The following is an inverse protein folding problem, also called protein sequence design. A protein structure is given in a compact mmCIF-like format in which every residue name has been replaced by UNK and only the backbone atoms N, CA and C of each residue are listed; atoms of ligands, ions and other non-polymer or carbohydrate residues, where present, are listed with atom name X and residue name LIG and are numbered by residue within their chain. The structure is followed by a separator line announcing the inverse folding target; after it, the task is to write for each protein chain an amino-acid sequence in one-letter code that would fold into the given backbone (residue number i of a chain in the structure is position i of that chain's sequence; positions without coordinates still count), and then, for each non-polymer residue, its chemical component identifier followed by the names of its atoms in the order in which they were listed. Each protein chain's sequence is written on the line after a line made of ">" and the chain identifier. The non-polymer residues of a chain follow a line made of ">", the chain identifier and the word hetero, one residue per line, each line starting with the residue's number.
data_IF_947175132157
#
_entry.id   IF_947175132157
#
_cell.length_a   1.000
_cell.length_b   1.000
_cell.length_c   1.000
_cell.angle_alpha   90.00
_cell.angle_beta   90.00
_cell.angle_gamma   90.00
#
_symmetry.space_group_name_H-M   'P 1'
#
loop_
_entity.id
_entity.type
_entity.pdbx_description
1 polymer ?
#
# COMPACT_ATOMS: atom_id res chain seq x y z
N UNK A 1 16.17 24.23 -27.52
CA UNK A 1 14.53 24.69 -27.70
C UNK A 1 13.95 23.07 -27.33
N UNK A 2 12.95 23.20 -26.82
CA UNK A 2 12.51 21.63 -26.93
C UNK A 2 11.71 21.49 -28.00
N UNK A 3 12.06 20.42 -28.40
CA UNK A 3 11.12 20.16 -30.01
C UNK A 3 9.67 20.33 -29.81
N UNK A 4 8.68 20.91 -30.82
CA UNK A 4 7.80 20.58 -30.77
C UNK A 4 7.12 18.97 -31.33
N UNK A 5 6.56 18.23 -29.98
CA UNK A 5 5.29 17.19 -30.20
C UNK A 5 4.79 17.19 -31.62
N UNK A 6 4.88 16.40 -32.23
CA UNK A 6 4.29 15.87 -33.76
C UNK A 6 3.13 16.00 -32.78
N UNK A 7 1.47 15.74 -33.73
CA UNK A 7 0.26 15.19 -32.84
C UNK A 7 0.15 13.73 -32.74
N UNK A 8 1.09 13.25 -33.73
CA UNK A 8 0.80 11.46 -33.80
C UNK A 8 1.39 11.38 -32.00
N UNK A 9 2.55 11.84 -31.74
CA UNK A 9 3.09 11.85 -30.38
C UNK A 9 2.50 12.00 -29.37
N UNK A 10 1.79 13.28 -29.33
CA UNK A 10 1.01 13.70 -28.60
C UNK A 10 -0.79 13.10 -28.45
N UNK A 11 -1.06 12.01 -29.39
CA UNK A 11 -2.13 11.12 -29.41
C UNK A 11 -1.77 9.57 -28.67
N UNK A 12 -0.40 9.58 -29.07
CA UNK A 12 0.43 8.06 -28.39
C UNK A 12 0.23 8.53 -26.99
N UNK A 13 1.06 9.67 -26.32
CA UNK A 13 1.37 9.71 -25.18
C UNK A 13 -0.31 9.84 -24.67
N UNK A 14 -1.37 10.32 -25.06
CA UNK A 14 -2.48 10.38 -24.24
C UNK A 14 -2.78 9.39 -24.15
N UNK A 15 -2.94 8.14 -25.07
CA UNK A 15 -3.36 6.67 -25.06
C UNK A 15 -2.55 6.23 -24.28
N UNK A 16 -1.56 6.05 -24.21
CA UNK A 16 -0.08 5.63 -22.91
C UNK A 16 -0.74 5.95 -21.60
N UNK A 17 -1.04 7.45 -21.12
CA UNK A 17 -1.48 7.57 -20.28
C UNK A 17 -2.82 7.22 -20.08
N UNK A 18 -3.90 7.17 -20.47
CA UNK A 18 -4.96 6.59 -20.34
C UNK A 18 -4.70 4.96 -20.07
N UNK A 19 -3.96 4.53 -20.60
CA UNK A 19 -3.72 3.08 -20.50
C UNK A 19 -3.31 2.33 -18.83
N UNK A 20 -2.19 3.61 -18.56
CA UNK A 20 -1.74 3.43 -17.38
C UNK A 20 -2.75 4.28 -16.11
N UNK A 21 -3.36 5.43 -16.26
CA UNK A 21 -4.47 5.57 -15.25
C UNK A 21 -5.52 4.21 -14.85
N UNK A 22 -5.83 3.83 -16.45
CA UNK A 22 -7.28 2.72 -16.16
C UNK A 22 -6.25 1.38 -15.28
N UNK A 23 -5.11 1.13 -15.74
CA UNK A 23 -4.08 0.03 -15.07
C UNK A 23 -4.03 0.21 -13.46
N UNK A 24 -3.87 1.60 -13.31
CA UNK A 24 -3.46 2.06 -11.88
C UNK A 24 -4.97 2.02 -11.19
N UNK A 25 -6.18 2.50 -11.79
CA UNK A 25 -7.23 2.13 -10.84
C UNK A 25 -8.02 1.00 -11.09
N UNK A 26 -7.70 0.22 -11.71
CA UNK A 26 -8.30 -1.40 -11.77
C UNK A 26 -7.31 -1.83 -10.44
N UNK A 27 -5.79 -1.72 -10.29
CA UNK A 27 -4.80 -1.94 -9.57
C UNK A 27 -5.22 -1.84 -8.07
N UNK A 28 -5.89 -0.33 -8.14
CA UNK A 28 -5.90 -0.07 -6.73
C UNK A 28 -7.73 -0.48 -6.21
N UNK A 29 -8.74 -0.93 -6.93
CA UNK A 29 -10.08 -1.60 -6.98
C UNK A 29 -9.58 -2.55 -6.37
N UNK A 30 -8.69 -3.35 -6.92
CA UNK A 30 -8.62 -4.95 -6.77
C UNK A 30 -7.68 -4.84 -5.58
N UNK A 31 -6.92 -3.65 -4.65
CA UNK A 31 -6.31 -4.22 -3.80
C UNK A 31 -7.25 -3.64 -2.61
N UNK A 32 -8.41 -2.63 -3.23
CA UNK A 32 -9.20 -2.09 -1.82
C UNK A 32 -10.27 -3.85 -1.65
N UNK A 33 -10.30 -4.14 -2.40
CA UNK A 33 -11.34 -5.17 -2.48
C UNK A 33 -10.83 -6.81 -1.62
N UNK A 34 -8.97 -6.72 -2.21
CA UNK A 34 -8.17 -7.85 -1.27
C UNK A 34 -8.67 -7.59 0.34
N UNK A 35 -8.36 -6.39 0.42
CA UNK A 35 -8.09 -5.59 1.84
C UNK A 35 -9.66 -5.77 2.58
N UNK A 36 -10.37 -5.71 2.16
CA UNK A 36 -11.84 -6.48 1.99
C UNK A 36 -12.23 -7.71 2.54
N UNK A 37 -11.64 -8.36 1.56
CA UNK A 37 -11.61 -10.39 1.60
C UNK A 37 -10.49 -10.39 3.16
N UNK A 38 -9.51 -10.04 3.25
CA UNK A 38 -8.57 -10.12 4.81
C UNK A 38 -9.27 -9.39 5.52
N UNK A 39 -10.18 -8.45 5.96
CA UNK A 39 -10.68 -7.85 6.77
C UNK A 39 -11.85 -8.56 7.06
N UNK A 40 -12.63 -9.00 6.27
CA UNK A 40 -13.57 -9.76 6.92
C UNK A 40 -12.84 -11.18 7.30
N UNK A 41 -12.02 -12.08 6.47
CA UNK A 41 -11.57 -13.38 7.05
C UNK A 41 -11.29 -13.12 8.65
N UNK A 42 -10.93 -12.52 9.25
CA UNK A 42 -10.18 -11.97 10.53
C UNK A 42 -11.54 -12.37 11.69
N UNK A 43 -11.73 -13.47 12.14
CA UNK A 43 -12.80 -13.33 13.30
C UNK A 43 -13.03 -12.72 14.36
N UNK A 44 -12.31 -11.38 14.41
CA UNK A 44 -12.82 -10.21 15.03
C UNK A 44 -13.93 -9.46 14.16
N UNK A 45 -14.12 -9.67 13.08
CA UNK A 45 -14.42 -8.30 12.49
C UNK A 45 -16.45 -8.19 12.62
N UNK A 46 -16.70 -9.31 12.95
CA UNK A 46 -18.18 -9.28 13.19
C UNK A 46 -18.67 -9.22 14.48
N UNK A 47 -17.25 -9.02 15.15
CA UNK A 47 -17.62 -8.34 16.91
C UNK A 47 -17.85 -6.82 16.84
N UNK A 48 -17.56 -6.01 15.54
CA UNK A 48 -17.59 -4.85 15.53
C UNK A 48 -18.43 -4.41 14.69
N UNK A 49 -18.88 -2.95 15.56
CA UNK A 49 -19.97 -2.05 14.51
C UNK A 49 -19.55 -2.05 13.05
N UNK A 50 -20.71 -1.74 12.66
CA UNK A 50 -20.66 -1.32 11.38
C UNK A 50 -19.82 0.05 11.32
N UNK A 51 -19.90 1.26 11.70
CA UNK A 51 -19.39 2.28 12.29
C UNK A 51 -17.91 2.15 12.35
N UNK A 52 -17.58 1.19 13.32
CA UNK A 52 -15.61 1.06 13.37
C UNK A 52 -15.37 0.19 12.65
N UNK A 53 -16.01 -1.01 11.68
CA UNK A 53 -15.61 -1.20 10.95
C UNK A 53 -14.84 -0.57 9.55
N UNK A 54 -15.97 0.58 9.18
CA UNK A 54 -15.65 1.60 8.65
C UNK A 54 -14.57 2.65 8.61
N UNK A 55 -14.37 2.80 9.67
CA UNK A 55 -13.22 3.64 10.40
C UNK A 55 -12.04 3.06 10.11
N UNK A 56 -11.95 1.43 10.73
CA UNK A 56 -11.02 0.48 10.69
C UNK A 56 -10.34 0.77 8.68
N UNK A 57 -11.27 0.41 8.09
CA UNK A 57 -10.91 -0.14 6.74
C UNK A 57 -10.39 1.16 6.14
N UNK A 58 -11.06 2.36 6.54
CA UNK A 58 -10.42 3.81 5.78
C UNK A 58 -9.05 3.91 5.77
N UNK A 59 -8.88 3.84 7.43
CA UNK A 59 -7.33 4.13 8.10
C UNK A 59 -6.86 3.03 7.39
N UNK A 60 -6.79 1.74 7.19
CA UNK A 60 -5.77 0.76 6.91
C UNK A 60 -5.49 0.20 5.29
N UNK A 61 -6.72 0.89 4.36
CA UNK A 61 -7.23 0.04 3.40
C UNK A 61 -5.47 0.43 2.35
N UNK A 62 -4.84 1.91 2.68
CA UNK A 62 -3.87 2.10 1.67
C UNK A 62 -2.86 1.48 2.02
N UNK A 63 -1.95 1.84 3.11
CA UNK A 63 -0.89 0.97 3.91
C UNK A 63 -0.88 -0.39 3.64
N UNK A 64 -2.29 -1.35 4.00
CA UNK A 64 -2.18 -2.78 3.74
C UNK A 64 -2.56 -3.00 2.16
N UNK A 65 -2.99 -2.56 1.51
CA UNK A 65 -2.63 -2.23 0.25
C UNK A 65 -1.59 -2.50 -0.75
N UNK A 66 -0.61 -1.11 -0.06
CA UNK A 66 0.77 -1.21 -0.69
C UNK A 66 1.27 -2.59 -0.23
N UNK A 67 2.04 -2.58 1.16
CA UNK A 67 2.12 -3.10 2.09
C UNK A 67 1.91 -5.28 1.32
N UNK A 68 0.79 -5.43 1.04
CA UNK A 68 0.31 -6.41 0.13
C UNK A 68 1.25 -6.68 -1.19
N UNK A 69 1.22 -5.32 -1.73
CA UNK A 69 2.03 -5.13 -3.54
C UNK A 69 3.83 -5.27 -3.28
N UNK A 70 4.29 -4.77 -1.97
CA UNK A 70 5.61 -4.72 -1.93
C UNK A 70 6.06 -6.34 -1.41
N UNK A 71 5.34 -6.84 -1.14
CA UNK A 71 5.51 -8.54 -0.43
C UNK A 71 5.46 -9.10 -1.74
N UNK A 72 4.66 -9.24 -2.41
CA UNK A 72 3.84 -9.22 -3.83
C UNK A 72 5.23 -8.91 -4.69
N UNK A 73 5.96 -8.32 -4.77
CA UNK A 73 7.14 -7.51 -5.67
C UNK A 73 8.79 -8.31 -4.93
N UNK A 74 8.57 -8.23 -3.52
CA UNK A 74 9.32 -9.31 -3.16
C UNK A 74 9.63 -10.27 -3.71
N UNK A 75 8.60 -11.32 -3.42
CA UNK A 75 8.39 -12.83 -3.80
C UNK A 75 8.71 -12.83 -5.24
N UNK A 76 8.55 -11.98 -5.76
CA UNK A 76 9.01 -12.26 -7.41
C UNK A 76 10.66 -11.50 -7.81
N UNK A 77 11.32 -11.22 -7.02
CA UNK A 77 12.42 -11.15 -6.54
C UNK A 77 13.04 -9.32 -7.31
N UNK A 78 11.62 -8.67 -7.54
CA UNK A 78 11.59 -6.99 -7.91
C UNK A 78 12.09 -6.24 -6.86
N UNK A 79 12.87 -5.70 -6.41
CA UNK A 79 13.42 -4.35 -6.20
C UNK A 79 12.14 -2.97 -6.23
N UNK A 80 11.39 -3.41 -7.01
CA UNK A 80 10.68 -2.20 -7.24
C UNK A 80 8.96 -2.81 -8.05
N UNK A 81 8.36 -1.98 -7.26
CA UNK A 81 6.59 -2.28 -7.55
C UNK A 81 6.10 -3.07 -9.21
N UNK A 82 6.00 -4.00 -8.92
CA UNK A 82 5.69 -4.94 -9.89
C UNK A 82 3.85 -5.70 -9.80
N UNK A 83 3.11 -5.82 -10.93
CA UNK A 83 2.15 -6.83 -10.93
C UNK A 83 2.39 -7.91 -11.60
N UNK A 84 1.28 -8.77 -10.94
CA UNK A 84 1.73 -10.11 -11.65
C UNK A 84 1.28 -10.24 -13.30
N UNK A 85 0.94 -9.26 -13.79
CA UNK A 85 0.47 -9.38 -14.95
C UNK A 85 1.07 -8.23 -15.78
N UNK A 86 2.64 -8.11 -15.17
CA UNK A 86 3.85 -7.48 -15.61
C UNK A 86 3.88 -6.02 -15.41
N UNK A 87 2.68 -5.37 -14.93
CA UNK A 87 2.30 -4.50 -14.67
C UNK A 87 3.73 -3.14 -13.81
N UNK A 88 4.39 -2.28 -14.62
CA UNK A 88 5.85 -1.99 -13.70
C UNK A 88 5.12 -0.36 -14.14
N UNK A 89 4.59 0.23 -13.12
CA UNK A 89 4.77 1.73 -12.92
C UNK A 89 5.37 2.60 -12.54
N UNK A 90 6.78 2.23 -12.35
CA UNK A 90 7.72 3.17 -12.25
C UNK A 90 8.56 3.38 -13.63
N UNK A 91 7.96 2.51 -15.00
CA UNK A 91 8.44 2.97 -16.13
C UNK A 91 8.06 4.27 -16.87
N UNK A 92 6.80 4.36 -16.09
CA UNK A 92 5.87 5.38 -16.79
C UNK A 92 6.32 6.76 -16.15
N UNK A 93 6.71 6.76 -14.96
CA UNK A 93 7.39 8.10 -14.29
C UNK A 93 9.26 8.38 -14.74
N UNK A 94 9.68 7.15 -15.31
CA UNK A 94 11.08 6.98 -15.98
C UNK A 94 11.19 7.31 -17.17
N UNK A 95 10.31 6.84 -18.35
CA UNK A 95 10.51 7.11 -19.41
C UNK A 95 9.32 7.72 -20.42
N UNK A 96 7.84 8.34 -19.89
CA UNK A 96 7.19 8.89 -20.18
C UNK A 96 7.61 10.54 -20.48
N UNK A 97 7.35 10.87 -21.70
CA UNK A 97 8.20 12.11 -22.17
C UNK A 97 7.30 13.61 -21.49
N UNK A 98 6.07 13.54 -21.14
CA UNK A 98 5.61 14.36 -19.75
C UNK A 98 6.28 14.08 -18.60
N UNK A 99 7.06 13.14 -17.92
CA UNK A 99 7.35 13.03 -16.52
C UNK A 99 8.61 12.73 -16.28
N UNK A 100 9.52 12.42 -17.57
CA UNK A 100 11.17 11.80 -17.59
C UNK A 100 12.15 13.07 -16.99
N UNK A 101 11.79 14.00 -17.11
CA UNK A 101 12.06 15.20 -16.95
C UNK A 101 12.08 16.14 -15.21
N UNK A 102 10.69 15.91 -14.58
CA UNK A 102 10.33 15.78 -13.60
C UNK A 102 10.78 15.46 -11.77
N UNK A 103 11.56 15.92 -11.62
CA UNK A 103 12.98 15.22 -10.86
C UNK A 103 12.02 14.90 -9.53
N UNK A 104 11.44 15.92 -9.19
CA UNK A 104 10.19 15.79 -8.27
C UNK A 104 9.08 15.02 -7.76
N UNK A 105 8.51 14.56 -9.00
CA UNK A 105 7.61 13.48 -9.53
C UNK A 105 8.30 12.01 -9.41
N UNK A 106 9.72 12.49 -9.73
CA UNK A 106 10.31 10.78 -10.09
C UNK A 106 10.75 10.56 -8.46
N UNK A 107 11.29 11.58 -7.88
CA UNK A 107 11.46 11.55 -6.72
C UNK A 107 10.21 11.01 -5.56
N UNK A 108 9.27 11.44 -5.32
CA UNK A 108 8.12 11.29 -5.04
C UNK A 108 7.44 9.33 -5.59
N UNK A 109 7.44 9.23 -7.17
CA UNK A 109 7.49 8.16 -7.28
C UNK A 109 8.25 6.83 -7.02
N UNK A 110 9.76 6.91 -6.78
CA UNK A 110 10.34 6.33 -6.29
C UNK A 110 10.06 6.08 -4.76
N UNK A 111 9.61 7.18 -3.78
CA UNK A 111 9.66 7.25 -2.41
C UNK A 111 8.20 5.87 -2.18
N UNK A 112 7.70 5.31 -3.13
CA UNK A 112 5.97 4.89 -3.13
C UNK A 112 6.60 3.24 -4.19
N UNK A 113 7.00 3.41 -4.72
CA UNK A 113 6.99 1.93 -5.74
C UNK A 113 8.62 1.38 -5.59
N UNK A 114 9.53 1.73 -5.23
CA UNK A 114 10.86 1.12 -5.16
C UNK A 114 11.86 1.23 -3.78
N UNK A 115 11.56 2.27 -2.96
CA UNK A 115 12.23 2.38 -1.91
C UNK A 115 11.61 1.61 -0.65
N UNK A 116 10.56 1.49 -0.40
CA UNK A 116 9.56 0.65 0.52
C UNK A 116 9.81 -0.80 0.30
N UNK A 117 10.52 -1.18 -0.97
CA UNK A 117 10.68 -2.54 -1.07
C UNK A 117 11.69 -3.45 -0.38
N UNK A 118 12.93 -2.30 -0.58
CA UNK A 118 13.90 -2.57 0.09
C UNK A 118 13.92 -3.18 1.67
N UNK A 119 13.89 -2.79 1.98
CA UNK A 119 13.54 -3.90 3.70
C UNK A 119 13.33 -5.08 3.70
N UNK A 120 12.12 -5.61 2.36
CA UNK A 120 11.97 -6.61 2.69
C UNK A 120 12.92 -7.63 2.10
N UNK A 121 13.53 -7.19 1.40
CA UNK A 121 14.99 -7.72 1.02
C UNK A 121 15.92 -8.17 2.04
N UNK A 122 16.21 -7.09 2.64
CA UNK A 122 17.08 -7.14 4.28
C UNK A 122 16.41 -7.95 5.38
N UNK A 123 15.29 -7.69 5.18
CA UNK A 123 14.71 -8.30 6.61
C UNK A 123 14.67 -10.39 6.22
N UNK A 124 13.86 -10.15 4.75
CA UNK A 124 13.58 -11.65 4.29
C UNK A 124 12.37 -12.35 5.31
N UNK A 125 10.79 -11.52 4.64
CA UNK A 125 9.64 -11.79 5.50
C UNK A 125 9.16 -13.42 4.30
N UNK A 126 9.02 -14.32 5.38
CA UNK A 126 8.21 -15.27 4.92
C UNK A 126 6.83 -15.23 4.81
N UNK A 127 5.47 -16.12 4.51
CA UNK A 127 4.26 -16.00 4.10
C UNK A 127 3.77 -15.85 5.44
N UNK A 128 4.26 -16.85 6.52
CA UNK A 128 3.37 -16.86 7.78
C UNK A 128 3.78 -15.86 8.57
N UNK A 129 4.95 -15.20 8.42
CA UNK A 129 4.88 -14.09 9.13
C UNK A 129 4.14 -12.22 8.25
N UNK A 130 4.42 -13.03 7.47
CA UNK A 130 3.64 -11.68 6.34
C UNK A 130 2.35 -11.73 6.86
N UNK A 131 1.45 -12.52 6.70
CA UNK A 131 0.23 -13.00 7.12
C UNK A 131 -0.31 -12.43 8.88
N UNK A 132 0.78 -12.38 9.72
CA UNK A 132 0.85 -12.16 10.93
C UNK A 132 0.65 -10.53 11.02
N UNK A 133 2.00 -9.98 10.34
CA UNK A 133 1.62 -8.28 10.07
C UNK A 133 0.73 -7.86 9.53
N UNK A 134 0.05 -8.95 8.53
CA UNK A 134 -1.30 -7.92 7.71
C UNK A 134 -2.16 -7.83 8.94
N UNK A 135 -2.30 -9.27 9.76
CA UNK A 135 -3.37 -9.19 11.19
C UNK A 135 -3.34 -7.82 11.64
N UNK A 136 -1.94 -7.46 12.34
CA UNK A 136 -1.59 -6.76 13.35
C UNK A 136 -1.60 -5.23 12.75
N UNK A 137 -1.52 -4.69 11.56
CA UNK A 137 -2.02 -3.83 10.69
C UNK A 137 -3.63 -3.38 11.08
N UNK A 138 -4.19 -4.61 10.90
CA UNK A 138 -5.95 -4.29 11.21
C UNK A 138 -6.28 -4.10 12.26
N UNK A 139 -5.47 -4.56 13.42
CA UNK A 139 -6.09 -4.49 14.88
C UNK A 139 -5.23 -3.38 15.45
N UNK A 140 -4.98 -2.61 14.76
CA UNK A 140 -4.35 -1.36 15.27
C UNK A 140 -5.48 -0.60 16.33
N UNK A 141 -5.35 -0.39 17.46
CA UNK A 141 -6.64 0.10 18.88
C UNK A 141 -6.18 1.62 18.77
N UNK A 142 -5.24 2.34 18.00
CA UNK A 142 -4.64 3.79 18.16
C UNK A 142 -5.46 4.19 16.82
N UNK A 143 -6.34 3.27 16.21
CA UNK A 143 -7.02 4.52 15.05
C UNK A 143 -8.22 5.31 15.63
N UNK A 144 -7.98 6.53 15.04
CA UNK A 144 -9.34 8.24 15.62
C UNK A 144 -10.39 7.63 15.72
N UNK A 145 -11.16 8.08 16.10
CA UNK A 145 -12.63 8.02 15.94
C UNK A 145 -13.03 6.59 16.26
N UNK A 146 -12.59 5.21 16.67
CA UNK A 146 -13.10 4.17 17.09
C UNK A 146 -14.07 4.56 18.31
N UNK A 147 -14.96 3.61 18.46
CA UNK A 147 -15.77 3.67 19.72
C UNK A 147 -14.72 3.14 20.81
N UNK A 148 -14.58 2.84 22.10
CA UNK A 148 -14.14 2.45 23.10
C UNK A 148 -14.44 0.53 23.30
N UNK A 149 -15.68 0.37 23.02
CA UNK A 149 -16.08 -1.35 22.72
C UNK A 149 -15.20 -1.82 21.84
N UNK A 150 -14.71 -1.26 20.56
CA UNK A 150 -13.76 -1.36 19.45
C UNK A 150 -12.42 -1.31 20.14
N UNK A 151 -11.76 -0.45 20.50
CA UNK A 151 -10.62 0.10 20.93
C UNK A 151 -10.26 -1.58 21.84
N UNK A 152 -11.14 -1.51 22.72
CA UNK A 152 -10.62 -2.64 24.07
C UNK A 152 -10.82 -4.02 23.00
N UNK A 153 -11.16 -4.38 22.05
CA UNK A 153 -11.62 -5.70 21.22
C UNK A 153 -9.97 -5.55 20.48
N UNK A 154 -10.33 -4.61 19.74
CA UNK A 154 -8.88 -4.71 18.81
C UNK A 154 -7.70 -4.58 19.93
N UNK A 155 -7.54 -3.68 20.60
CA UNK A 155 -6.30 -3.75 21.75
C UNK A 155 -6.25 -5.62 21.98
N UNK A 156 -6.93 -6.47 22.87
CA UNK A 156 -6.45 -7.85 23.04
C UNK A 156 -6.23 -8.85 21.82
N UNK A 157 -7.15 -8.51 20.35
CA UNK A 157 -6.75 -9.38 19.76
C UNK A 157 -5.06 -8.91 19.07
N UNK A 158 -4.92 -7.73 19.23
CA UNK A 158 -3.39 -7.44 18.43
C UNK A 158 -2.07 -7.53 19.63
N UNK A 159 -2.65 -8.11 20.79
CA UNK A 159 -1.88 -8.13 21.83
C UNK A 159 -1.29 -10.02 21.45
N UNK A 160 -2.42 -10.04 21.13
CA UNK A 160 -2.36 -11.89 20.73
C UNK A 160 -2.10 -12.47 19.43
N UNK A 161 -2.10 -11.55 18.35
CA UNK A 161 -1.81 -11.84 17.40
C UNK A 161 0.19 -11.03 17.26
N UNK A 162 0.33 -10.20 17.88
CA UNK A 162 1.72 -9.58 18.36
C UNK A 162 2.40 -10.51 19.23
N UNK A 163 1.74 -11.33 19.85
CA UNK A 163 2.74 -12.34 20.68
C UNK A 163 2.78 -13.64 19.75
N UNK A 164 2.08 -13.82 18.91
CA UNK A 164 1.89 -15.46 17.85
C UNK A 164 3.28 -14.85 17.34
N UNK A 165 3.00 -13.91 16.71
CA UNK A 165 4.74 -13.31 15.79
C UNK A 165 5.60 -13.77 16.57
N UNK A 166 6.03 -12.58 17.98
CA UNK A 166 7.01 -12.71 18.25
C UNK A 166 7.44 -14.30 18.72
N UNK A 167 6.40 -15.25 18.99
CA UNK A 167 6.69 -16.56 19.82
C UNK A 167 7.50 -17.24 18.81
N UNK A 168 6.90 -17.18 17.20
CA UNK A 168 6.89 -17.91 15.88
C UNK A 168 8.37 -17.32 15.86
N UNK A 169 8.53 -16.46 16.04
CA UNK A 169 10.12 -15.73 15.51
C UNK A 169 10.89 -16.27 16.45
N UNK A 170 11.10 -16.60 17.73
CA UNK A 170 11.55 -16.73 18.82
C UNK A 170 11.81 -17.95 18.75
N UNK A 171 10.96 -19.33 18.24
CA UNK A 171 10.81 -20.41 18.19
C UNK A 171 11.41 -20.92 16.81
N UNK A 172 11.73 -19.52 15.72
CA UNK A 172 12.71 -20.17 14.47
C UNK A 172 13.98 -19.57 14.68
N UNK A 173 14.29 -18.94 15.38
CA UNK A 173 15.46 -17.75 14.89
C UNK A 173 16.26 -17.71 16.38
N UNK A 174 15.70 -18.06 17.77
CA UNK A 174 15.80 -18.09 19.02
C UNK A 174 15.56 -16.36 19.05
N UNK A 175 15.71 -16.32 20.69
CA UNK A 175 14.96 -15.28 21.27
C UNK A 175 15.77 -13.64 20.91
N UNK A 176 17.50 -13.64 20.89
CA UNK A 176 17.80 -12.51 20.28
C UNK A 176 17.54 -12.18 18.83
N UNK A 177 17.68 -13.14 17.87
CA UNK A 177 17.34 -12.82 16.56
C UNK A 177 15.90 -12.73 16.33
N UNK A 178 15.13 -13.28 17.02
CA UNK A 178 13.51 -13.54 17.08
C UNK A 178 12.90 -12.06 17.28
N UNK A 179 13.40 -11.56 18.34
CA UNK A 179 13.29 -10.47 18.81
C UNK A 179 13.42 -9.26 17.79
N UNK A 180 15.21 -9.35 17.49
CA UNK A 180 15.69 -8.26 16.30
C UNK A 180 14.49 -7.93 15.05
N UNK A 181 14.10 -9.49 14.53
CA UNK A 181 13.04 -9.60 13.54
C UNK A 181 11.75 -9.05 13.70
N UNK A 182 11.36 -9.38 14.58
CA UNK A 182 9.67 -8.97 15.48
C UNK A 182 10.00 -7.28 15.42
N UNK A 183 10.93 -6.83 15.41
CA UNK A 183 10.84 -5.16 15.67
C UNK A 183 11.22 -4.56 14.53
N UNK A 184 11.73 -5.71 13.08
CA UNK A 184 12.38 -5.04 11.74
C UNK A 184 10.34 -5.39 11.27
N UNK A 185 9.85 -6.50 11.73
CA UNK A 185 8.08 -6.26 11.22
C UNK A 185 7.61 -5.27 11.32
N UNK A 186 7.55 -4.50 12.35
CA UNK A 186 7.24 -3.69 13.36
C UNK A 186 7.41 -2.22 12.20
N UNK A 187 8.85 -2.33 12.07
CA UNK A 187 9.75 -1.45 10.69
C UNK A 187 8.78 -1.27 9.25
N UNK A 188 8.52 -2.49 8.48
CA UNK A 188 7.51 -2.52 7.50
C UNK A 188 6.01 -2.19 7.84
N UNK A 189 5.52 -2.18 9.33
CA UNK A 189 3.98 -1.95 9.48
C UNK A 189 4.30 -0.20 9.04
N UNK A 190 5.06 0.18 10.12
CA UNK A 190 5.59 1.90 9.86
C UNK A 190 5.74 2.44 8.35
N UNK A 191 6.58 1.77 7.99
CA UNK A 191 7.17 1.97 6.42
C UNK A 191 5.85 1.79 5.86
N UNK A 192 4.89 0.93 5.87
CA UNK A 192 3.64 1.32 4.82
C UNK A 192 2.79 2.24 5.09
N UNK A 193 2.46 2.82 6.14
CA UNK A 193 1.63 3.98 6.26
C UNK A 193 2.74 5.14 6.34
N UNK A 194 3.85 5.55 6.21
CA UNK A 194 4.26 6.51 5.27
C UNK A 194 3.95 6.08 3.56
N UNK A 195 4.23 5.20 2.92
CA UNK A 195 4.31 4.90 1.77
C UNK A 195 2.97 5.35 1.46
N UNK A 196 1.95 5.07 2.02
CA UNK A 196 0.50 5.48 1.88
C UNK A 196 0.45 7.15 2.15
N UNK A 197 1.33 7.73 2.89
CA UNK A 197 1.33 9.15 2.80
C UNK A 197 1.94 9.68 1.84
N UNK A 198 2.48 8.99 1.54
CA UNK A 198 3.69 9.28 0.21
C UNK A 198 2.99 9.32 -1.37
N UNK A 199 2.09 7.92 -1.22
CA UNK A 199 1.30 8.01 -2.51
C UNK A 199 0.13 8.71 -2.63
N UNK A 200 -0.09 9.24 -1.26
CA UNK A 200 -1.39 10.73 -1.63
C UNK A 200 -0.80 11.94 -1.93
N UNK A 201 0.53 12.11 -1.72
CA UNK A 201 1.60 13.26 -2.19
C UNK A 201 1.77 13.29 -3.62
N UNK A 202 2.15 11.76 -3.83
CA UNK A 202 2.13 11.46 -5.49
C UNK A 202 1.13 11.89 -6.53
N UNK A 203 0.10 11.30 -5.59
CA UNK A 203 -1.11 11.99 -6.76
C UNK A 203 -1.91 13.50 -6.62
N UNK A 204 -1.71 13.90 -5.12
CA UNK A 204 -2.04 15.04 -5.23
C UNK A 204 -1.11 16.63 -6.02
N UNK A 205 0.61 15.84 -5.99
CA UNK A 205 1.51 16.38 -7.20
C UNK A 205 0.73 16.34 -8.54
N UNK A 206 0.26 14.99 -8.97
CA UNK A 206 0.25 14.88 -10.32
C UNK A 206 -0.84 15.88 -10.86
N UNK A 207 -2.14 15.78 -9.61
CA UNK A 207 -3.41 16.23 -10.22
C UNK A 207 -3.13 18.10 -10.34
N UNK A 208 -2.35 18.25 -9.22
CA UNK A 208 -1.63 19.61 -9.32
C UNK A 208 -1.34 20.45 -10.23
N UNK A 209 0.06 19.40 -10.98
CA UNK A 209 0.79 20.15 -12.12
C UNK A 209 0.57 18.84 -13.60
N UNK A 210 -0.11 18.12 -13.51
CA UNK A 210 -0.73 17.68 -15.00
C UNK A 210 -1.93 17.96 -14.80
N UNK A 211 -3.00 18.61 -14.31
CA UNK A 211 -4.45 18.31 -14.39
C UNK A 211 -4.75 17.39 -14.83
N UNK A 212 -4.29 15.97 -14.69
CA UNK A 212 -4.73 14.70 -15.13
C UNK A 212 -5.58 13.88 -13.99
N UNK A 213 -7.23 14.49 -13.53
CA UNK A 213 -7.50 13.96 -12.71
C UNK A 213 -7.48 12.08 -12.59
N UNK A 214 -6.72 11.60 -11.18
CA UNK A 214 -6.82 9.97 -10.93
C UNK A 214 -8.27 10.60 -10.13
N UNK A 215 -8.81 11.00 -9.07
CA UNK A 215 -9.63 11.05 -8.25
C UNK A 215 -11.03 10.36 -9.26
N UNK A 216 -11.17 10.86 -10.56
CA UNK A 216 -12.67 10.30 -11.09
C UNK A 216 -13.00 9.25 -10.99
N UNK A 217 -11.71 8.51 -11.14
CA UNK A 217 -11.83 6.56 -11.26
C UNK A 217 -11.62 6.27 -10.16
N UNK A 218 -10.56 6.38 -9.01
CA UNK A 218 -9.87 5.84 -8.23
C UNK A 218 -11.23 5.59 -7.07
N UNK A 219 -12.17 6.62 -7.15
CA UNK A 219 -13.24 7.02 -5.63
C UNK A 219 -14.64 6.62 -7.22
N UNK A 220 -15.51 6.02 -7.03
CA UNK A 220 -16.97 5.75 -6.84
C UNK A 220 -17.84 6.93 -6.48
N UNK A 221 -18.22 7.61 -6.75
CA UNK A 221 -19.39 8.33 -6.33
C UNK A 221 -19.78 8.37 -5.29
N UNK A 222 -20.02 7.05 -5.07
CA UNK A 222 -20.81 6.16 -3.44
C UNK A 222 -19.68 6.50 -2.12
N UNK A 223 -18.57 6.35 -2.62
CA UNK A 223 -17.63 6.97 -1.14
C UNK A 223 -17.35 8.49 -1.50
N UNK A 224 -17.77 9.41 -1.90
CA UNK A 224 -17.90 10.97 -1.61
C UNK A 224 -18.61 11.61 -0.73
N UNK A 225 -19.55 10.86 -0.67
CA UNK A 225 -21.07 11.40 0.09
C UNK A 225 -21.44 10.78 1.81
N UNK A 226 -20.30 10.08 2.06
CA UNK A 226 -20.27 9.45 3.39
C UNK A 226 -19.46 9.86 4.71
#
# INVERSE_FOLDING_TARGET
>A
MPRPISSTEFYEESAQFCQYTYRVAKFFLVQKLICIGIFKSLPVFSKLDVKDQLIIFQYVAHPVSLLGVYFASYKLGSRTMIGKDGFYPMATFAYQFSFKNDKTLFSLANKVLSKPIEPFFDIGISKEEFSLILAIVFLNPDIPNLSESARNILSKEFSYYSKMLLDYLHNKLGIDAGTKKYAECFHLITASFIGAKNLQLLITYQEAFYKRPLESFLMPKCFKDI
#
